data_IF_421250089593
#
_entry.id   IF_421250089593
#
_cell.length_a   1.000
_cell.length_b   1.000
_cell.length_c   1.000
_cell.angle_alpha   90.00
_cell.angle_beta   90.00
_cell.angle_gamma   90.00
#
_symmetry.space_group_name_H-M   'P 1'
#
loop_
_entity.id
_entity.type
_entity.pdbx_description
1 polymer ?
#
# COMPACT_ATOMS: atom_id res chain seq x y z
N UNK A 1 1.47 -48.16 -11.51
CA UNK A 1 2.22 -46.72 -12.91
C UNK A 1 1.85 -45.68 -12.53
N UNK A 2 0.05 -45.40 -12.58
CA UNK A 2 -0.33 -44.56 -12.74
C UNK A 2 -0.55 -43.42 -11.30
N UNK A 3 -0.30 -44.30 -10.19
CA UNK A 3 -0.46 -43.81 -8.90
C UNK A 3 0.98 -42.98 -8.94
N UNK A 4 2.20 -43.64 -8.80
CA UNK A 4 3.52 -43.06 -9.16
C UNK A 4 3.90 -41.91 -9.85
N UNK A 5 3.44 -41.78 -11.20
CA UNK A 5 3.42 -40.41 -11.42
C UNK A 5 2.68 -39.83 -11.29
N UNK A 6 1.06 -39.54 -10.85
CA UNK A 6 0.77 -38.86 -10.13
C UNK A 6 0.76 -37.98 -9.05
N UNK A 7 1.66 -38.92 -8.15
CA UNK A 7 2.57 -38.48 -6.89
C UNK A 7 3.54 -37.78 -7.25
N UNK A 8 4.50 -38.42 -8.57
CA UNK A 8 5.77 -37.24 -8.94
C UNK A 8 4.84 -35.97 -9.18
N UNK A 9 3.75 -36.33 -10.05
CA UNK A 9 3.37 -34.91 -10.54
C UNK A 9 2.91 -33.69 -9.37
N UNK A 10 2.04 -34.35 -8.58
CA UNK A 10 1.73 -33.63 -7.76
C UNK A 10 2.55 -33.31 -6.37
N UNK A 11 4.08 -33.82 -6.35
CA UNK A 11 5.08 -33.21 -5.77
C UNK A 11 5.74 -32.27 -6.06
N UNK A 12 6.07 -31.82 -7.64
CA UNK A 12 6.30 -31.10 -8.59
C UNK A 12 5.97 -29.92 -8.79
N UNK A 13 4.53 -30.21 -8.42
CA UNK A 13 3.28 -28.79 -8.58
C UNK A 13 3.51 -28.23 -7.17
N UNK A 14 3.66 -29.28 -5.78
CA UNK A 14 3.34 -28.57 -5.05
C UNK A 14 5.10 -27.76 -4.58
N UNK A 15 5.92 -28.20 -5.03
CA UNK A 15 7.20 -27.33 -4.50
C UNK A 15 6.95 -26.05 -5.72
N UNK A 16 6.76 -26.19 -7.00
CA UNK A 16 6.65 -25.22 -7.55
C UNK A 16 5.56 -23.82 -6.99
N UNK A 17 4.16 -24.33 -6.63
CA UNK A 17 3.84 -23.40 -5.58
C UNK A 17 4.20 -22.93 -4.64
N UNK A 18 4.63 -23.76 -3.37
CA UNK A 18 5.34 -23.47 -2.54
C UNK A 18 6.28 -22.27 -3.04
N UNK A 19 7.08 -22.42 -3.90
CA UNK A 19 8.20 -21.72 -4.57
C UNK A 19 7.76 -19.73 -4.78
N UNK A 20 6.32 -20.17 -5.67
CA UNK A 20 5.24 -19.10 -6.24
C UNK A 20 5.17 -18.19 -5.47
N UNK A 21 4.36 -19.06 -4.32
CA UNK A 21 3.73 -18.34 -3.31
C UNK A 21 4.55 -17.49 -2.28
N UNK A 22 5.69 -18.19 -1.97
CA UNK A 22 6.81 -17.85 -1.06
C UNK A 22 7.37 -16.28 -1.66
N UNK A 23 7.85 -16.24 -3.16
CA UNK A 23 8.54 -15.53 -3.84
C UNK A 23 7.29 -14.05 -3.92
N UNK A 24 6.14 -14.22 -4.11
CA UNK A 24 4.81 -13.42 -4.37
C UNK A 24 4.54 -12.74 -3.12
N UNK A 25 4.37 -13.43 -1.91
CA UNK A 25 4.45 -13.03 -0.48
C UNK A 25 5.48 -11.94 -0.63
N UNK A 26 6.79 -12.35 -0.33
CA UNK A 26 8.06 -11.43 -0.78
C UNK A 26 7.84 -9.82 -0.91
N UNK A 27 7.57 -10.38 -2.76
CA UNK A 27 7.64 -9.01 -3.32
C UNK A 27 6.13 -8.16 -3.27
N UNK A 28 5.23 -8.67 -2.60
CA UNK A 28 3.73 -7.98 -2.34
C UNK A 28 3.82 -7.22 -1.06
N UNK A 29 4.56 -8.00 -0.05
CA UNK A 29 4.39 -7.24 0.89
C UNK A 29 5.80 -5.93 1.07
N UNK A 30 6.68 -6.29 0.39
CA UNK A 30 7.48 -5.02 0.16
C UNK A 30 6.77 -4.04 -0.79
N UNK A 31 6.30 -4.14 -1.81
CA UNK A 31 5.63 -3.23 -2.81
C UNK A 31 4.36 -2.70 -2.02
N UNK A 32 3.42 -3.55 -1.27
CA UNK A 32 2.99 -2.77 -0.39
C UNK A 32 3.46 -1.65 0.53
N UNK A 33 4.35 -2.04 1.75
CA UNK A 33 4.91 -1.16 2.79
C UNK A 33 5.60 0.05 1.75
N UNK A 34 6.28 -0.31 0.59
CA UNK A 34 7.16 0.87 -0.04
C UNK A 34 5.78 1.68 -0.45
N UNK A 35 4.18 1.18 -0.90
CA UNK A 35 3.37 2.61 -1.12
C UNK A 35 2.72 3.07 -0.41
N UNK A 36 2.34 2.43 0.63
CA UNK A 36 1.81 3.29 2.04
C UNK A 36 2.87 4.09 2.18
N UNK A 37 4.27 3.53 2.31
CA UNK A 37 5.71 4.82 2.59
C UNK A 37 5.77 6.17 1.83
N UNK A 38 5.92 5.71 0.62
CA UNK A 38 5.37 6.74 -0.56
C UNK A 38 4.27 7.35 -0.48
N UNK A 39 3.36 6.97 0.27
CA UNK A 39 2.01 7.95 0.47
C UNK A 39 2.15 8.82 1.25
N UNK A 40 3.11 8.50 2.40
CA UNK A 40 3.48 8.98 3.41
C UNK A 40 3.94 10.77 3.02
N UNK A 41 5.06 9.93 2.50
CA UNK A 41 5.70 10.95 1.69
C UNK A 41 5.32 12.01 0.71
N UNK A 42 4.40 11.43 -0.34
CA UNK A 42 3.58 12.26 -0.82
C UNK A 42 2.98 12.97 -0.24
N UNK A 43 2.17 13.07 0.67
CA UNK A 43 1.35 13.86 1.32
C UNK A 43 2.34 14.94 2.53
N UNK A 44 3.29 14.81 2.92
CA UNK A 44 4.06 15.29 3.68
C UNK A 44 4.53 16.65 2.40
N UNK A 45 5.23 15.80 1.70
CA UNK A 45 5.81 16.60 0.36
C UNK A 45 4.80 17.85 -0.05
N UNK A 46 3.24 17.34 -0.29
CA UNK A 46 2.04 18.60 -0.26
C UNK A 46 1.92 19.46 1.06
N UNK A 47 2.52 18.82 1.99
CA UNK A 47 1.82 20.10 3.67
C UNK A 47 3.37 20.71 3.61
N UNK A 48 4.56 20.03 3.31
CA UNK A 48 5.25 20.76 4.15
C UNK A 48 5.48 22.38 3.22
N UNK A 49 5.19 22.14 2.03
CA UNK A 49 5.80 23.34 1.26
C UNK A 49 4.67 24.74 1.52
N UNK A 50 3.30 23.98 2.36
CA UNK A 50 2.68 24.87 2.82
C UNK A 50 3.11 25.95 3.77
N UNK A 51 3.84 25.02 4.82
CA UNK A 51 3.95 25.57 6.24
C UNK A 51 5.44 26.71 5.65
N UNK A 52 6.49 26.20 5.03
CA UNK A 52 7.33 26.64 4.50
C UNK A 52 6.82 28.07 3.79
N UNK A 53 6.03 28.02 2.51
CA UNK A 53 5.83 29.12 2.00
C UNK A 53 4.93 30.36 3.03
N UNK A 54 3.92 29.71 4.02
CA UNK A 54 4.22 30.73 5.22
C UNK A 54 5.16 31.30 6.15
N UNK A 55 5.69 30.98 6.03
CA UNK A 55 7.20 31.17 6.71
C UNK A 55 8.02 32.56 5.91
N UNK A 56 8.46 31.90 4.39
CA UNK A 56 8.76 32.47 3.72
C UNK A 56 8.34 33.87 3.24
N UNK A 57 6.86 34.13 3.46
CA UNK A 57 6.06 35.45 3.28
C UNK A 57 6.26 36.21 4.41
N UNK A 58 6.17 35.60 5.75
CA UNK A 58 6.06 36.36 6.77
C UNK A 58 7.44 36.61 7.56
N UNK A 59 8.65 36.11 7.09
CA UNK A 59 9.89 36.37 7.30
C UNK A 59 10.43 37.56 6.38
N UNK A 60 9.67 37.82 4.88
CA UNK A 60 9.69 38.69 4.29
C UNK A 60 9.57 40.06 4.27
N UNK A 61 7.82 39.56 4.87
CA UNK A 61 7.38 40.86 5.20
C UNK A 61 8.06 41.39 6.74
N UNK A 62 8.35 40.70 7.65
CA UNK A 62 9.56 41.27 8.77
C UNK A 62 10.21 42.11 8.58
N UNK A 63 11.00 41.23 7.18
CA UNK A 63 12.19 42.40 6.72
C UNK A 63 11.57 43.45 6.22
N UNK A 64 10.41 43.60 5.43
CA UNK A 64 10.68 45.15 4.82
C UNK A 64 10.08 45.92 6.18
N UNK A 65 9.09 45.16 7.31
CA UNK A 65 8.65 46.59 8.44
C UNK A 65 10.31 46.44 9.08
N UNK A 66 11.09 45.62 9.64
CA UNK A 66 12.03 45.58 10.22
C UNK A 66 13.52 46.44 9.34
N UNK A 67 13.94 46.54 8.18
CA UNK A 67 14.16 47.58 7.98
C UNK A 67 13.91 49.03 7.87
N UNK A 68 12.46 49.25 7.34
CA UNK A 68 12.11 50.66 7.80
C UNK A 68 12.54 51.21 9.54
N UNK A 69 11.95 50.32 10.35
CA UNK A 69 12.43 50.39 11.75
C UNK A 69 13.96 50.86 11.96
N UNK A 70 14.85 49.79 11.26
CA UNK A 70 16.13 50.29 11.23
C UNK A 70 16.67 51.43 10.69
N UNK A 71 16.31 51.65 9.58
CA UNK A 71 16.37 53.33 8.76
C UNK A 71 15.77 54.47 9.65
N UNK A 72 15.14 54.41 10.58
CA UNK A 72 15.09 55.23 11.73
C UNK A 72 13.57 55.89 11.14
N UNK A 73 13.00 55.44 10.16
CA UNK A 73 11.70 56.12 9.12
C UNK A 73 10.14 55.34 10.09
N UNK A 74 9.44 56.34 10.57
CA UNK A 74 8.40 56.06 11.19
C UNK A 74 7.42 55.09 10.46
N UNK A 75 6.60 54.30 10.57
CA UNK A 75 6.20 52.95 10.17
C UNK A 75 4.37 54.13 9.76
N UNK A 76 3.93 54.48 8.76
CA UNK A 76 2.89 54.64 8.58
C UNK A 76 1.88 53.85 8.52
N UNK A 77 1.09 54.03 9.30
CA UNK A 77 -0.38 52.91 8.90
C UNK A 77 -0.57 52.20 7.84
N UNK A 78 -0.73 53.35 6.55
CA UNK A 78 -0.77 52.30 5.17
C UNK A 78 0.09 51.50 4.57
N UNK A 79 1.40 52.01 5.14
CA UNK A 79 2.43 50.80 4.74
C UNK A 79 2.12 49.58 5.05
N UNK A 80 1.82 49.87 6.36
CA UNK A 80 1.62 47.85 7.44
C UNK A 80 0.09 47.65 6.62
N UNK A 81 -0.86 48.46 6.04
CA UNK A 81 -2.14 47.60 6.00
C UNK A 81 -1.72 47.44 4.31
N UNK A 82 -0.93 48.13 3.57
CA UNK A 82 -0.47 47.68 2.19
C UNK A 82 0.86 46.34 2.46
N UNK A 83 1.16 45.99 3.33
CA UNK A 83 2.10 44.74 3.55
C UNK A 83 0.97 43.53 3.92
N UNK A 84 0.48 44.10 5.05
CA UNK A 84 -0.20 42.63 5.35
C UNK A 84 -1.25 42.52 4.43
N UNK A 85 -2.01 42.97 3.57
CA UNK A 85 -2.74 42.52 2.72
C UNK A 85 -2.02 42.09 1.08
N UNK A 86 -0.18 42.47 1.22
CA UNK A 86 0.11 41.45 0.18
C UNK A 86 0.72 39.99 0.68
N UNK A 87 1.09 40.10 2.09
CA UNK A 87 1.21 39.19 3.10
C UNK A 87 0.11 37.92 2.45
N UNK A 88 -1.23 38.47 3.09
CA UNK A 88 -2.02 37.15 3.36
C UNK A 88 -2.67 37.17 1.92
N UNK A 89 -2.58 38.11 0.71
CA UNK A 89 -3.24 37.47 -0.73
C UNK A 89 -2.15 36.96 -1.36
N UNK A 90 -1.01 36.74 -0.72
CA UNK A 90 0.13 35.49 -1.59
C UNK A 90 -0.48 34.05 -0.79
N UNK A 91 -1.36 34.04 0.10
CA UNK A 91 -1.07 32.80 0.54
C UNK A 91 -2.29 32.27 0.52
N UNK A 92 -1.95 31.20 -0.37
CA UNK A 92 -3.22 30.14 -0.67
C UNK A 92 -3.98 29.34 0.71
N UNK A 93 -3.10 29.33 1.93
CA UNK A 93 -3.72 28.42 2.70
C UNK A 93 -4.29 29.05 3.86
N UNK A 94 -3.65 30.82 4.12
CA UNK A 94 -4.06 31.20 5.37
C UNK A 94 -5.29 31.97 5.81
N UNK A 95 -5.85 32.19 6.62
CA UNK A 95 -6.90 32.66 6.76
C UNK A 95 -7.12 33.89 6.89
N UNK A 96 -6.60 34.68 7.63
CA UNK A 96 -6.31 35.47 9.13
C UNK A 96 -4.55 35.95 8.62
N UNK A 97 -4.12 36.98 8.66
CA UNK A 97 -3.08 37.98 9.19
C UNK A 97 -2.88 38.76 9.94
N UNK A 98 -2.48 39.14 11.20
CA UNK A 98 -2.48 40.14 12.20
C UNK A 98 -0.78 40.67 12.19
N UNK A 99 -0.72 41.71 12.69
CA UNK A 99 0.39 42.61 13.41
C UNK A 99 0.22 43.66 14.63
N UNK A 100 0.44 43.54 15.55
CA UNK A 100 1.12 43.86 16.49
C UNK A 100 2.16 44.61 16.85
N UNK A 101 2.59 45.91 16.83
CA UNK A 101 3.34 46.77 17.11
C UNK A 101 2.90 47.52 18.28
N UNK A 102 4.00 47.63 19.30
CA UNK A 102 4.30 48.47 20.35
C UNK A 102 4.41 50.55 20.34
N UNK A 103 4.79 50.54 19.21
CA UNK A 103 4.47 52.03 18.18
C UNK A 103 4.34 51.78 17.06
N UNK A 104 2.81 52.80 16.71
CA UNK A 104 2.25 53.48 15.39
C UNK A 104 2.06 54.12 15.13
N UNK A 105 2.71 55.04 13.77
CA UNK A 105 2.49 56.25 13.43
C UNK A 105 1.04 56.10 12.40
N UNK A 106 -0.13 57.61 13.50
CA UNK A 106 -1.65 56.82 12.82
C UNK A 106 -2.18 55.55 13.60
N UNK A 107 -1.75 55.24 14.47
CA UNK A 107 -2.44 54.04 15.47
C UNK A 107 -3.95 54.69 15.93
N UNK A 108 -5.18 54.25 16.17
CA UNK A 108 -6.10 54.29 16.41
C UNK A 108 -6.66 53.75 17.84
N UNK A 109 -7.11 54.53 18.92
CA UNK A 109 -7.20 54.35 20.08
C UNK A 109 -7.74 53.19 20.15
N UNK A 110 -8.81 52.60 19.12
CA UNK A 110 -9.92 51.09 19.02
C UNK A 110 -8.72 49.95 18.55
N UNK A 111 -7.69 50.29 18.16
CA UNK A 111 -6.56 49.30 17.92
C UNK A 111 -5.65 49.02 18.91
N UNK A 112 -5.76 50.09 20.20
CA UNK A 112 -5.19 50.04 21.11
C UNK A 112 -5.07 48.70 22.43
N UNK A 113 -4.15 47.74 22.14
CA UNK A 113 -3.94 46.54 22.99
C UNK A 113 -3.09 46.80 24.16
N UNK A 114 -3.43 46.02 25.32
CA UNK A 114 -2.62 46.31 26.59
C UNK A 114 -2.34 44.61 27.20
N UNK A 115 -1.27 43.73 26.61
CA UNK A 115 -1.61 42.13 26.99
C UNK A 115 0.00 41.92 27.75
N UNK A 116 0.15 41.45 29.05
CA UNK A 116 0.87 41.17 29.96
C UNK A 116 2.49 42.59 29.66
N UNK A 117 1.14 43.86 30.86
CA UNK A 117 2.29 44.56 30.54
C UNK A 117 2.74 45.51 29.32
N UNK A 118 2.91 45.08 28.11
CA UNK A 118 2.80 45.51 26.39
C UNK A 118 1.76 46.23 26.19
N UNK A 119 1.53 47.38 25.73
CA UNK A 119 0.84 48.29 24.82
C UNK A 119 1.26 47.95 23.33
N UNK A 120 0.03 48.13 22.64
CA UNK A 120 0.50 48.23 21.08
C UNK A 120 -0.62 48.14 20.20
N UNK A 121 -0.80 48.80 19.32
CA UNK A 121 -1.78 48.84 18.08
C UNK A 121 -2.01 47.53 17.80
N UNK A 122 -3.23 46.55 17.17
CA UNK A 122 -3.36 45.69 16.60
C UNK A 122 -3.78 45.52 15.91
N UNK A 123 -3.72 44.92 14.39
CA UNK A 123 -4.82 45.15 13.32
C UNK A 123 -4.92 43.73 12.72
N UNK A 124 -5.76 42.80 12.49
CA UNK A 124 -6.21 42.09 11.88
C UNK A 124 -6.72 42.10 10.23
N UNK A 125 -6.14 41.04 9.63
CA UNK A 125 -6.73 40.97 8.42
C UNK A 125 -7.31 39.36 7.59
N UNK A 126 -8.50 39.23 7.05
CA UNK A 126 -9.27 37.92 6.87
C UNK A 126 -8.97 38.24 4.87
N UNK A 127 -8.99 37.25 4.68
CA UNK A 127 -8.72 36.53 3.23
C UNK A 127 -10.01 35.62 3.06
N UNK A 128 -10.91 36.93 2.28
CA UNK A 128 -12.73 35.88 1.87
C UNK A 128 -12.57 35.21 0.53
N UNK A 129 -11.30 34.66 -0.36
CA UNK A 129 -11.17 34.43 -1.33
C UNK A 129 -9.74 33.78 -1.15
N UNK A 130 -8.93 32.69 -0.58
CA UNK A 130 -7.35 32.37 -0.43
C UNK A 130 -7.07 32.03 -1.85
N UNK A 131 -7.83 31.15 -2.51
CA UNK A 131 -7.83 30.66 -4.33
C UNK A 131 -7.68 31.73 -5.01
N UNK A 132 -7.81 33.03 -4.84
CA UNK A 132 -7.84 34.09 -5.66
C UNK A 132 -6.90 35.26 -5.72
N UNK A 133 -6.45 36.20 -6.20
CA UNK A 133 -5.90 37.28 -6.33
C UNK A 133 -6.67 38.12 -5.97
N UNK A 134 -6.97 39.07 -5.10
CA UNK A 134 -7.46 40.00 -4.21
C UNK A 134 -8.89 39.19 -3.07
N UNK A 135 -9.49 39.99 -2.39
CA UNK A 135 -10.14 39.08 -0.99
C UNK A 135 -9.94 38.91 0.16
N UNK A 136 -8.73 40.00 0.40
CA UNK A 136 -8.00 40.31 1.11
C UNK A 136 -8.53 41.91 2.05
N UNK A 137 -9.49 41.65 3.29
CA UNK A 137 -9.74 42.87 3.79
C UNK A 137 -9.07 43.17 5.56
N UNK A 138 -9.01 44.49 5.91
CA UNK A 138 -8.58 44.78 7.09
C UNK A 138 -10.20 44.19 8.37
N UNK A 139 -10.11 43.58 9.32
CA UNK A 139 -11.33 43.15 9.80
C UNK A 139 -10.91 44.24 11.24
N UNK A 140 -12.41 43.93 12.29
CA UNK A 140 -12.23 44.39 13.38
C UNK A 140 -11.13 43.68 14.86
N UNK A 141 -9.97 44.45 15.28
CA UNK A 141 -9.24 43.75 15.95
C UNK A 141 -9.76 43.24 17.18
N UNK A 142 -8.91 41.66 17.12
CA UNK A 142 -9.91 40.73 18.42
C UNK A 142 -8.36 40.44 19.14
N UNK A 143 -8.51 41.06 20.12
CA UNK A 143 -7.47 40.57 21.66
C UNK A 143 -7.22 39.29 21.69
N UNK A 144 -7.93 38.80 21.18
CA UNK A 144 -8.12 36.90 21.59
C UNK A 144 -6.70 36.48 20.25
N UNK A 145 -6.31 37.49 19.28
CA UNK A 145 -4.76 36.62 18.48
C UNK A 145 -3.78 37.17 19.35
N UNK A 146 -3.66 38.03 20.77
CA UNK A 146 -2.63 38.03 20.99
C UNK A 146 -2.66 36.29 22.08
N UNK A 147 -3.66 36.13 22.47
CA UNK A 147 -3.63 34.67 23.48
C UNK A 147 -3.31 33.62 22.89
N UNK A 148 -3.33 33.65 21.09
CA UNK A 148 -2.39 32.27 20.87
C UNK A 148 -1.09 32.09 21.20
N UNK A 149 -1.19 30.72 21.33
CA UNK A 149 0.00 29.96 21.65
C UNK A 149 1.29 30.19 20.96
N UNK A 150 1.32 30.70 19.71
CA UNK A 150 2.23 30.88 18.89
C UNK A 150 3.18 32.05 19.23
N UNK A 151 1.97 32.95 19.62
CA UNK A 151 1.62 34.70 19.58
C UNK A 151 2.41 34.92 21.15
N UNK A 152 2.18 34.40 21.99
CA UNK A 152 2.30 34.48 23.06
C UNK A 152 4.30 33.93 23.22
N UNK A 153 4.33 32.86 22.57
CA UNK A 153 5.87 32.55 22.60
C UNK A 153 6.68 33.63 21.87
N UNK A 154 6.14 33.60 20.45
CA UNK A 154 6.73 34.89 19.88
C UNK A 154 7.41 35.90 20.80
N UNK A 155 6.21 36.10 21.68
CA UNK A 155 7.08 37.88 22.36
C UNK A 155 7.74 37.25 23.31
N UNK A 156 7.39 36.45 24.27
CA UNK A 156 8.58 35.70 25.45
C UNK A 156 9.98 35.32 24.72
N UNK A 157 10.12 34.74 23.68
CA UNK A 157 10.98 33.88 23.45
C UNK A 157 12.06 34.78 22.04
N UNK A 158 10.96 36.32 21.87
CA UNK A 158 11.72 36.65 20.85
C UNK A 158 12.33 36.12 19.46
N UNK A 159 12.05 35.22 19.01
CA UNK A 159 12.32 33.97 18.17
C UNK A 159 10.67 33.88 17.16
N UNK A 160 11.36 33.43 15.79
CA UNK A 160 9.86 32.75 15.20
C UNK A 160 9.57 31.70 15.97
N UNK A 161 8.14 31.09 15.84
CA UNK A 161 7.33 30.27 16.51
C UNK A 161 6.42 29.56 15.26
N UNK A 162 6.05 28.76 15.39
CA UNK A 162 5.22 27.80 14.63
C UNK A 162 4.42 27.02 15.58
N UNK A 163 3.20 27.27 15.51
CA UNK A 163 2.21 26.70 16.83
C UNK A 163 2.26 25.62 16.87
N UNK A 164 0.74 25.10 17.85
CA UNK A 164 0.31 24.06 18.35
C UNK A 164 -1.16 24.54 17.06
N UNK A 165 -1.79 23.22 16.64
CA UNK A 165 -2.64 23.39 16.34
C UNK A 165 -4.09 23.69 17.33
N UNK A 166 -5.30 24.26 17.28
CA UNK A 166 -6.08 24.85 18.52
C UNK A 166 -7.21 25.61 17.59
N UNK A 167 -8.73 25.67 18.43
CA UNK A 167 -9.45 25.95 17.43
C UNK A 167 -9.58 27.55 17.92
N UNK A 168 -10.25 28.13 16.78
CA UNK A 168 -10.48 29.78 17.36
C UNK A 168 -11.92 30.03 16.42
N UNK A 169 -12.16 30.91 17.46
CA UNK A 169 -13.19 32.40 17.00
C UNK A 169 -12.83 33.41 16.57
N UNK A 170 -12.99 33.82 15.31
CA UNK A 170 -12.21 35.36 14.88
C UNK A 170 -14.10 35.64 14.22
N UNK A 171 -14.23 36.51 14.05
CA UNK A 171 -15.65 37.32 13.20
C UNK A 171 -16.83 36.44 13.52
N UNK A 172 -17.32 35.97 14.69
CA UNK A 172 -17.76 34.92 15.14
C UNK A 172 -18.31 33.50 13.94
N UNK A 173 -16.79 33.41 13.51
CA UNK A 173 -16.78 31.93 12.93
C UNK A 173 -15.82 30.86 13.58
N UNK A 174 -15.84 30.00 13.59
CA UNK A 174 -14.92 28.69 14.47
C UNK A 174 -14.32 28.03 13.10
N UNK A 175 -13.10 28.34 13.27
CA UNK A 175 -12.29 27.25 11.59
C UNK A 175 -10.80 26.71 12.82
N UNK A 176 -10.50 25.44 12.65
CA UNK A 176 -9.19 25.42 12.89
C UNK A 176 -8.01 25.54 12.35
N UNK A 177 -6.93 26.20 13.45
CA UNK A 177 -5.85 26.80 13.08
C UNK A 177 -4.94 26.47 13.27
N UNK A 178 -3.39 26.34 12.78
CA UNK A 178 -2.13 26.57 13.42
C UNK A 178 -1.49 28.22 13.01
N UNK A 179 -0.70 28.44 13.79
CA UNK A 179 -0.05 29.78 13.46
C UNK A 179 1.00 29.83 13.46
N UNK A 180 1.64 30.69 12.21
CA UNK A 180 3.18 31.00 12.17
C UNK A 180 3.45 32.64 12.64
N UNK A 181 4.38 33.24 13.67
CA UNK A 181 4.67 33.67 14.36
C UNK A 181 6.44 34.56 14.17
N UNK A 182 6.23 35.76 13.40
CA UNK A 182 8.19 36.28 13.52
C UNK A 182 7.95 37.27 14.75
N UNK A 183 8.20 37.79 15.29
CA UNK A 183 8.92 38.91 15.81
C UNK A 183 9.68 40.38 14.92
N UNK A 184 8.85 41.34 15.60
CA UNK A 184 9.39 42.25 14.70
C UNK A 184 10.82 43.13 15.81
N UNK A 185 11.30 43.28 15.14
CA UNK A 185 12.80 43.30 15.91
C UNK A 185 13.72 44.92 15.71
N UNK A 186 13.95 45.79 16.05
CA UNK A 186 14.65 47.31 15.75
C UNK A 186 16.19 47.00 16.39
N UNK A 187 17.14 46.47 15.76
CA UNK A 187 18.06 45.86 16.33
C UNK A 187 17.88 44.64 17.69
N UNK A 188 18.31 44.65 18.82
CA UNK A 188 17.87 43.59 19.82
C UNK A 188 16.55 43.81 20.35
N UNK A 189 15.92 45.41 20.26
CA UNK A 189 14.92 45.57 20.80
C UNK A 189 13.36 45.20 19.87
N UNK A 190 12.59 44.23 21.06
CA UNK A 190 11.18 43.82 20.49
C UNK A 190 10.51 45.21 20.38
N UNK A 191 10.02 45.51 19.22
CA UNK A 191 8.94 46.22 18.88
C UNK A 191 7.57 45.70 18.49
N UNK A 192 7.56 44.28 18.14
CA UNK A 192 6.27 44.17 18.03
C UNK A 192 6.28 42.30 17.37
N UNK A 193 5.63 41.97 16.55
CA UNK A 193 5.24 40.48 16.00
C UNK A 193 3.91 40.94 14.35
N UNK A 194 4.26 40.19 13.58
CA UNK A 194 3.30 39.49 12.94
C UNK A 194 3.05 38.05 12.58
N UNK A 195 1.80 37.44 12.03
CA UNK A 195 1.63 36.45 12.43
C UNK A 195 0.34 36.07 11.11
N UNK A 196 0.66 34.40 10.35
CA UNK A 196 -0.58 34.32 10.07
C UNK A 196 -1.03 32.93 10.99
N UNK A 197 -2.41 33.22 10.26
CA UNK A 197 -3.68 31.86 10.66
C UNK A 197 -3.61 30.75 9.55
N UNK A 198 -2.65 29.54 9.54
CA UNK A 198 -3.38 28.77 8.21
C UNK A 198 -4.89 27.94 8.55
N UNK A 199 -5.69 27.59 7.64
CA UNK A 199 -6.39 27.49 8.38
C UNK A 199 -6.49 25.59 7.58
N UNK A 200 -6.37 25.34 8.65
CA UNK A 200 -6.33 23.70 8.82
C UNK A 200 -7.70 22.88 8.30
N UNK A 201 -8.91 23.40 8.52
CA UNK A 201 -10.06 23.22 7.17
C UNK A 201 -9.79 23.19 6.12
N UNK A 202 -9.06 24.22 5.50
CA UNK A 202 -8.86 23.86 4.20
C UNK A 202 -7.97 22.82 3.78
N UNK A 203 -6.59 22.26 4.80
CA UNK A 203 -5.98 21.59 4.42
C UNK A 203 -6.42 20.20 4.46
N UNK A 204 -7.54 19.91 5.78
CA UNK A 204 -8.01 18.71 5.89
C UNK A 204 -8.91 18.38 4.51
N UNK A 205 -9.82 19.46 3.90
CA UNK A 205 -10.54 18.99 3.04
C UNK A 205 -9.97 18.99 1.70
N UNK A 206 -8.79 19.48 1.48
CA UNK A 206 -8.27 19.47 -0.14
C UNK A 206 -7.13 18.32 0.26
N UNK A 207 -6.36 18.07 1.16
CA UNK A 207 -5.44 16.53 1.07
C UNK A 207 -6.33 15.55 2.06
N UNK A 208 -6.47 15.32 3.09
CA UNK A 208 -6.57 14.22 4.03
C UNK A 208 -8.03 14.10 3.73
N UNK A 209 -9.10 14.08 3.45
CA UNK A 209 -10.42 13.91 3.26
C UNK A 209 -11.11 13.71 1.67
N UNK A 210 -9.73 13.89 1.03
CA UNK A 210 -9.64 13.85 -0.83
C UNK A 210 -9.62 12.10 -1.10
N UNK A 211 -10.64 11.33 -1.15
CA UNK A 211 -10.67 10.14 -2.02
C UNK A 211 -9.92 9.89 -2.88
N UNK A 212 -8.94 10.48 -3.82
CA UNK A 212 -8.33 9.87 -4.40
C UNK A 212 -7.30 9.87 -3.73
N UNK A 213 -6.67 10.39 -2.88
CA UNK A 213 -5.56 10.28 -2.11
C UNK A 213 -5.02 8.94 -1.41
N UNK A 214 -6.39 8.16 -1.49
CA UNK A 214 -6.95 6.75 -0.76
C UNK A 214 -5.48 5.76 -1.77
N UNK A 215 -5.19 4.70 -0.86
CA UNK A 215 -4.19 3.96 -1.75
C UNK A 215 -4.29 2.45 -0.83
N UNK A 216 -5.56 2.30 -0.09
CA UNK A 216 -5.49 1.10 0.58
C UNK A 216 -6.64 1.39 0.86
N UNK A 217 -8.06 0.47 0.82
CA UNK A 217 -9.20 0.59 1.45
C UNK A 217 -9.42 0.63 3.02
N UNK A 218 -10.22 1.65 3.50
CA UNK A 218 -10.07 1.93 4.51
C UNK A 218 -8.84 2.59 5.43
N UNK A 219 -8.05 3.16 4.28
CA UNK A 219 -7.52 3.82 5.14
C UNK A 219 -7.70 5.13 5.37
N UNK A 220 -6.77 5.51 6.22
CA UNK A 220 -7.16 7.55 6.20
C UNK A 220 -5.45 8.10 6.57
N UNK A 221 -5.82 9.33 6.70
CA UNK A 221 -4.72 10.09 6.48
C UNK A 221 -4.65 11.02 7.66
N UNK A 222 -3.66 11.33 8.61
CA UNK A 222 -3.38 12.14 9.58
C UNK A 222 -2.18 13.47 9.41
N UNK A 223 -2.43 14.49 9.82
CA UNK A 223 -1.22 15.18 10.31
C UNK A 223 -1.34 15.10 12.02
N UNK A 224 0.20 15.24 12.28
CA UNK A 224 0.47 15.13 13.73
C UNK A 224 1.31 16.49 13.60
N UNK A 225 1.31 17.16 14.51
CA UNK A 225 1.86 17.74 15.16
C UNK A 225 2.79 17.52 16.33
N UNK A 226 3.69 18.31 16.87
CA UNK A 226 5.05 17.76 18.18
C UNK A 226 4.19 17.30 19.05
N UNK A 227 4.51 15.74 19.60
CA UNK A 227 4.01 15.36 20.65
C UNK A 227 2.71 14.52 20.20
N UNK A 228 2.63 14.05 19.31
CA UNK A 228 1.70 13.11 18.56
C UNK A 228 0.30 13.87 18.21
N UNK A 229 0.12 15.35 18.58
CA UNK A 229 -1.33 15.94 18.73
C UNK A 229 -1.75 16.14 17.09
N UNK A 230 -2.81 15.59 17.01
CA UNK A 230 -3.29 15.55 15.89
C UNK A 230 -4.11 17.03 15.37
N UNK A 231 -3.51 17.37 14.24
CA UNK A 231 -3.60 18.62 13.70
C UNK A 231 -4.44 18.11 12.75
N UNK A 232 -4.80 17.21 11.49
CA UNK A 232 -6.06 17.06 10.68
C UNK A 232 -5.58 15.68 10.78
N UNK A 233 -7.06 14.87 10.02
CA UNK A 233 -7.70 13.47 10.40
C UNK A 233 -9.16 13.72 9.26
N UNK A 234 -9.31 12.24 8.79
CA UNK A 234 -10.58 12.20 7.97
C UNK A 234 -11.95 12.69 9.51
N UNK A 235 -11.25 12.12 10.75
CA UNK A 235 -12.35 12.46 11.74
C UNK A 235 -11.67 13.91 12.62
N UNK A 236 -12.55 14.84 12.65
CA UNK A 236 -11.63 15.80 12.46
C UNK A 236 -12.54 16.08 14.66
N UNK A 237 -13.25 15.34 15.00
CA UNK A 237 -13.28 14.99 16.46
C UNK A 237 -11.77 14.67 17.61
N UNK A 238 -10.90 14.01 16.86
CA UNK A 238 -9.60 14.18 17.03
C UNK A 238 -8.59 15.19 17.57
N UNK A 239 -9.41 16.22 16.71
CA UNK A 239 -8.59 17.90 16.74
C UNK A 239 -7.95 17.99 18.19
N UNK A 240 -6.57 18.27 17.82
CA UNK A 240 -6.12 19.00 19.41
C UNK A 240 -5.81 17.93 20.46
N UNK A 241 -6.28 16.05 20.31
CA UNK A 241 -5.76 15.57 20.94
C UNK A 241 -4.60 14.92 20.78
N UNK A 242 -3.80 13.99 21.44
CA UNK A 242 -3.01 13.34 21.50
C UNK A 242 -3.28 11.67 20.89
N UNK A 243 -2.31 11.70 20.40
CA UNK A 243 -2.61 10.27 19.23
C UNK A 243 -2.90 8.94 20.65
N UNK A 244 -2.26 9.20 21.29
CA UNK A 244 -1.82 8.72 22.95
C UNK A 244 -3.60 8.40 24.07
N UNK A 245 -3.96 9.44 23.69
CA UNK A 245 -5.06 10.15 24.46
C UNK A 245 -6.19 9.26 23.68
N UNK A 246 -6.49 9.70 22.68
CA UNK A 246 -7.25 8.56 21.31
C UNK A 246 -6.95 7.32 20.98
N UNK A 247 -5.87 6.53 21.00
CA UNK A 247 -5.54 5.42 20.99
C UNK A 247 -4.46 4.43 22.18
N UNK A 248 -5.57 3.91 22.81
CA UNK A 248 -4.84 3.31 23.99
C UNK A 248 -3.73 1.75 23.62
N UNK A 249 -4.05 1.75 22.85
CA UNK A 249 -2.90 0.06 21.92
C UNK A 249 -1.57 0.92 22.36
N UNK A 250 -0.37 0.02 23.20
CA UNK A 250 0.84 0.17 23.48
C UNK A 250 1.77 0.53 22.18
N UNK A 251 1.26 -0.20 21.20
CA UNK A 251 1.66 0.06 19.66
C UNK A 251 1.62 1.27 19.07
N UNK A 252 1.46 2.33 19.46
CA UNK A 252 0.81 3.34 19.01
C UNK A 252 2.06 4.51 19.46
N UNK A 253 3.00 3.83 20.47
CA UNK A 253 4.20 4.29 20.67
C UNK A 253 5.09 4.53 19.46
N UNK A 254 5.35 3.18 19.08
CA UNK A 254 6.28 3.33 17.70
C UNK A 254 6.19 4.82 16.97
N UNK A 255 4.70 5.02 16.86
CA UNK A 255 4.54 6.18 15.90
C UNK A 255 4.78 7.32 16.43
N UNK A 256 4.32 7.50 17.80
CA UNK A 256 5.19 8.50 18.32
C UNK A 256 6.58 8.84 18.34
N UNK A 257 7.01 8.05 18.77
CA UNK A 257 8.91 7.62 19.15
C UNK A 257 9.12 7.99 17.34
N UNK A 258 8.76 7.83 16.47
CA UNK A 258 9.40 7.91 14.85
C UNK A 258 8.91 9.29 14.52
N UNK A 259 8.09 10.16 14.99
CA UNK A 259 8.02 11.83 15.31
C UNK A 259 8.98 12.29 16.04
N UNK A 260 9.18 11.76 17.36
CA UNK A 260 10.20 12.43 18.39
C UNK A 260 11.79 12.10 17.87
N UNK A 261 11.87 11.26 17.03
CA UNK A 261 13.10 11.01 16.60
C UNK A 261 13.15 11.22 15.10
N UNK A 262 11.97 12.16 14.28
CA UNK A 262 12.33 13.06 13.24
C UNK A 262 12.26 11.35 12.19
N UNK A 263 12.15 10.32 12.49
CA UNK A 263 12.60 8.70 11.82
C UNK A 263 10.75 9.00 10.97
N UNK A 264 11.21 8.56 9.20
CA UNK A 264 10.28 8.55 8.56
C UNK A 264 10.41 7.31 8.70
N UNK A 265 9.20 6.15 7.87
CA UNK A 265 9.34 4.74 7.77
C UNK A 265 7.99 3.90 7.99
N UNK A 266 8.14 2.64 7.92
CA UNK A 266 6.96 1.75 7.88
C UNK A 266 6.72 1.10 9.15
N UNK A 267 5.56 1.17 10.54
CA UNK A 267 5.26 1.09 11.41
C UNK A 267 4.05 0.03 11.62
N UNK A 268 4.51 -1.20 11.82
CA UNK A 268 3.02 -2.13 12.42
C UNK A 268 2.04 -1.88 13.86
N UNK A 269 1.11 -1.36 13.59
CA UNK A 269 0.44 -0.71 15.24
C UNK A 269 -0.94 -1.16 15.08
N UNK A 270 -1.82 -1.48 16.17
CA UNK A 270 -3.10 -0.75 15.92
C UNK A 270 -3.93 0.31 15.85
N UNK A 271 -4.42 0.52 15.31
CA UNK A 271 -5.15 1.65 14.52
C UNK A 271 -6.34 2.34 15.53
N UNK A 272 -6.73 3.33 15.71
CA UNK A 272 -7.61 3.60 16.67
C UNK A 272 -9.06 3.12 16.27
N UNK A 273 -9.30 2.53 15.79
CA UNK A 273 -10.44 1.46 14.91
C UNK A 273 -10.24 0.10 15.82
N UNK A 274 -9.28 -0.21 16.60
CA UNK A 274 -8.82 -1.45 17.31
C UNK A 274 -8.60 -2.73 16.07
N UNK A 275 -7.53 -2.40 14.56
CA UNK A 275 -7.59 -3.26 13.73
C UNK A 275 -6.13 -2.63 13.54
N UNK A 276 -5.56 -4.02 13.06
CA UNK A 276 -4.16 -4.46 13.09
C UNK A 276 -3.93 -3.72 11.79
N UNK A 277 -3.01 -2.77 11.78
CA UNK A 277 -2.76 -1.84 10.32
C UNK A 277 -0.97 -1.83 10.60
N UNK A 278 -1.03 -1.10 9.27
CA UNK A 278 0.37 -0.55 9.04
C UNK A 278 0.62 0.97 8.69
N UNK A 279 1.23 1.43 9.33
CA UNK A 279 1.22 3.21 9.57
C UNK A 279 2.65 3.62 8.45
N UNK A 280 2.41 4.31 7.58
CA UNK A 280 3.48 4.90 6.89
C UNK A 280 3.32 6.41 8.06
N UNK A 281 4.96 6.85 8.13
CA UNK A 281 5.02 8.07 9.02
C UNK A 281 6.46 8.56 7.70
N UNK A 282 5.66 9.83 7.59
CA UNK A 282 6.81 10.94 6.85
C UNK A 282 6.84 12.19 7.86
N UNK A 283 8.25 12.44 8.53
CA UNK A 283 8.52 13.55 9.53
C UNK A 283 9.38 14.71 8.61
N UNK A 284 8.86 15.87 8.91
CA UNK A 284 9.55 16.79 8.55
C UNK A 284 9.48 17.97 9.41
N UNK A 285 10.95 18.89 9.15
CA UNK A 285 10.72 20.02 9.70
C UNK A 285 9.76 20.67 9.35
N UNK A 286 9.08 22.06 9.88
CA UNK A 286 8.32 22.88 9.58
C UNK A 286 9.34 24.35 9.44
N UNK A 287 9.67 24.37 8.21
CA UNK A 287 11.02 26.05 8.24
C UNK A 287 11.99 25.36 8.68
N UNK A 288 13.46 26.24 8.15
CA UNK A 288 14.85 26.55 8.78
C UNK A 288 14.47 26.27 10.31
N UNK A 289 15.41 26.21 10.33
CA UNK A 289 15.80 26.24 12.52
C UNK A 289 14.52 27.27 13.09
N UNK A 290 13.64 26.19 13.25
CA UNK A 290 12.13 26.08 13.86
C UNK A 290 12.42 25.40 14.92
N UNK A 291 13.07 24.07 14.30
CA UNK A 291 13.13 22.97 15.55
C UNK A 291 12.08 22.04 15.42
N UNK A 292 11.11 22.35 15.03
CA UNK A 292 9.47 22.34 14.94
C UNK A 292 9.26 20.90 13.87
N UNK A 293 9.45 20.07 14.26
CA UNK A 293 9.00 18.58 13.64
C UNK A 293 7.77 18.28 13.25
N UNK A 294 6.50 18.06 12.01
CA UNK A 294 5.63 17.66 12.02
C UNK A 294 5.49 16.15 10.90
N UNK A 295 4.16 15.63 11.04
CA UNK A 295 4.11 13.92 10.65
C UNK A 295 3.25 13.82 10.15
N UNK A 296 3.23 13.25 8.80
CA UNK A 296 1.93 12.89 7.85
C UNK A 296 2.14 11.50 8.27
N UNK A 297 0.97 10.30 8.91
CA UNK A 297 0.11 8.96 9.38
C UNK A 297 -0.26 8.46 8.22
N UNK A 298 -0.08 8.03 7.19
CA UNK A 298 -0.70 7.08 6.26
C UNK A 298 -1.07 5.89 6.99
N UNK A 299 -2.30 5.15 7.41
CA UNK A 299 -3.11 3.86 8.15
C UNK A 299 -3.67 3.27 7.22
N UNK A 300 -3.06 2.01 6.97
CA UNK A 300 -3.78 1.12 6.48
C UNK A 300 -4.37 -0.18 7.08
N UNK A 301 -5.86 -0.42 7.01
CA UNK A 301 -5.66 -1.98 7.68
C UNK A 301 -5.00 -3.15 7.24
N UNK A 302 -4.43 -3.74 7.72
CA UNK A 302 -3.46 -4.96 7.19
C UNK A 302 -4.21 -6.30 6.16
N UNK A 303 -5.76 -6.53 6.33
CA UNK A 303 -6.56 -7.00 5.57
C UNK A 303 -7.18 -6.32 3.91
N UNK A 304 -6.76 -5.19 4.29
CA UNK A 304 -6.69 -4.19 3.31
C UNK A 304 -5.82 -4.48 2.15
N UNK A 305 -4.16 -3.94 3.38
CA UNK A 305 -2.78 -4.14 2.56
C UNK A 305 -2.54 -5.48 1.83
N UNK A 306 -3.29 -6.29 2.52
CA UNK A 306 -2.88 -7.96 2.20
C UNK A 306 -4.10 -8.61 1.27
N UNK A 307 -5.26 -8.11 0.98
CA UNK A 307 -6.22 -8.18 0.49
C UNK A 307 -5.79 -8.48 -1.18
N UNK A 308 -4.98 -8.00 -1.99
CA UNK A 308 -4.23 -8.38 -3.23
C UNK A 308 -3.77 -9.81 -3.15
N UNK A 309 -2.74 -9.94 -1.89
CA UNK A 309 -1.66 -10.80 -2.20
C UNK A 309 -2.68 -12.83 -1.78
N UNK A 310 -3.86 -12.27 -0.92
CA UNK A 310 -4.89 -13.30 -0.50
C UNK A 310 -6.30 -13.78 -1.95
N UNK A 311 -6.22 -12.62 -2.84
CA UNK A 311 -6.70 -12.92 -4.04
C UNK A 311 -5.51 -13.65 -4.94
N UNK A 312 -4.65 -13.44 -4.52
CA UNK A 312 -3.72 -13.94 -6.04
C UNK A 312 -3.18 -15.29 -5.24
N UNK A 313 -3.00 -15.30 -4.26
CA UNK A 313 -2.81 -16.79 -3.31
C UNK A 313 -3.68 -17.83 -3.70
N UNK A 314 -5.17 -17.53 -3.58
CA UNK A 314 -6.29 -18.10 -3.87
C UNK A 314 -6.37 -18.66 -5.64
N UNK A 315 -6.06 -17.49 -6.12
CA UNK A 315 -6.08 -17.87 -7.93
C UNK A 315 -5.45 -18.77 -7.86
N UNK A 316 -4.07 -18.91 -7.16
CA UNK A 316 -2.81 -19.72 -7.81
C UNK A 316 -3.06 -21.00 -7.47
N UNK A 317 -3.52 -21.31 -6.18
CA UNK A 317 -4.13 -22.15 -5.41
C UNK A 317 -5.18 -23.05 -6.67
N UNK A 318 -6.26 -22.63 -7.19
CA UNK A 318 -7.46 -23.08 -7.90
C UNK A 318 -6.52 -22.85 -9.35
N UNK A 319 -5.84 -22.63 -9.81
CA UNK A 319 -5.16 -23.06 -11.06
C UNK A 319 -4.73 -24.38 -10.81
N UNK A 320 -3.51 -24.50 -10.04
CA UNK A 320 -2.94 -25.51 -9.35
C UNK A 320 -3.91 -26.65 -9.47
N UNK A 321 -4.79 -26.44 -8.75
CA UNK A 321 -5.71 -28.21 -8.37
C UNK A 321 -6.51 -28.15 -10.06
N UNK A 322 -6.97 -27.87 -11.17
CA UNK A 322 -7.37 -27.12 -11.90
C UNK A 322 -6.33 -27.93 -13.14
N UNK A 323 -5.17 -27.88 -13.09
CA UNK A 323 -4.17 -28.16 -13.56
C UNK A 323 -3.92 -29.92 -13.39
N UNK A 324 -4.14 -29.66 -12.24
CA UNK A 324 -3.25 -31.12 -11.01
C UNK A 324 -4.28 -31.94 -11.86
N UNK A 325 -6.17 -31.94 -12.14
CA UNK A 325 -6.98 -32.46 -12.74
C UNK A 325 -6.38 -33.04 -13.99
N UNK A 326 -6.52 -32.09 -14.66
CA UNK A 326 -6.07 -32.17 -16.26
C UNK A 326 -4.50 -33.04 -16.41
N UNK A 327 -4.11 -32.68 -16.07
CA UNK A 327 -2.61 -33.31 -15.99
C UNK A 327 -2.80 -34.99 -15.96
N UNK A 328 -3.29 -35.30 -14.40
CA UNK A 328 -3.86 -37.24 -14.06
C UNK A 328 -4.71 -37.50 -15.14
N UNK A 329 -5.78 -36.60 -15.65
CA UNK A 329 -7.15 -36.85 -16.61
C UNK A 329 -6.34 -37.30 -17.91
N UNK A 330 -5.02 -36.78 -18.63
CA UNK A 330 -4.72 -36.66 -19.57
C UNK A 330 -3.46 -38.28 -19.55
N UNK A 331 -2.96 -37.94 -18.66
CA UNK A 331 -2.03 -39.47 -18.56
C UNK A 331 -2.84 -40.89 -18.51
N UNK A 332 -3.69 -40.66 -17.32
CA UNK A 332 -4.62 -41.68 -17.40
C UNK A 332 -5.34 -42.56 -18.53
N UNK A 333 -5.67 -41.38 -19.28
CA UNK A 333 -6.03 -41.77 -20.98
C UNK A 333 -5.18 -41.91 -22.02
N UNK A 334 -3.78 -41.84 -21.48
CA UNK A 334 -2.94 -41.65 -22.33
C UNK A 334 -2.18 -43.28 -21.91
N UNK A 335 -2.24 -43.77 -20.60
CA UNK A 335 -1.42 -44.86 -20.15
C UNK A 335 -2.60 -46.26 -20.63
N UNK A 336 -3.90 -45.39 -20.41
CA UNK A 336 -5.72 -46.64 -20.77
C UNK A 336 -5.50 -47.10 -22.33
N UNK A 337 -5.10 -45.88 -22.85
CA UNK A 337 -5.03 -46.31 -24.55
C UNK A 337 -3.45 -46.60 -25.24
N UNK A 338 -2.42 -46.37 -24.50
CA UNK A 338 -0.96 -46.76 -25.71
C UNK A 338 -0.13 -48.16 -24.56
N UNK A 339 -0.92 -48.59 -23.57
CA UNK A 339 -0.39 -49.80 -22.67
C UNK A 339 -1.15 -50.72 -22.31
N UNK A 340 -2.30 -50.14 -21.61
CA UNK A 340 -3.51 -51.35 -21.03
C UNK A 340 -4.03 -51.87 -22.35
N UNK A 341 -4.92 -51.10 -22.70
CA UNK A 341 -5.17 -51.59 -23.97
C UNK A 341 -4.56 -52.54 -24.92
N UNK A 342 -3.36 -52.14 -25.17
CA UNK A 342 -2.39 -53.20 -26.23
C UNK A 342 -2.24 -54.74 -25.10
N UNK A 343 -2.01 -54.50 -23.79
CA UNK A 343 -1.23 -55.46 -22.84
C UNK A 343 -2.17 -56.07 -22.88
N UNK A 344 -3.85 -56.35 -22.79
CA UNK A 344 -4.84 -56.91 -22.40
C UNK A 344 -5.26 -57.38 -24.27
N UNK A 345 -5.11 -56.63 -25.71
CA UNK A 345 -4.83 -57.56 -26.51
C UNK A 345 -3.87 -58.92 -26.80
N UNK A 346 -2.93 -58.61 -25.75
CA UNK A 346 -1.35 -59.42 -26.00
C UNK A 346 -2.04 -60.38 -25.07
N UNK A 347 -2.27 -60.31 -24.33
CA UNK A 347 -2.18 -61.47 -22.75
C UNK A 347 -3.14 -62.36 -23.50
N UNK A 348 -4.55 -61.79 -24.10
CA UNK A 348 -5.95 -62.30 -24.26
C UNK A 348 -5.23 -63.20 -25.38
N UNK A 349 -4.50 -62.92 -26.57
CA UNK A 349 -4.36 -64.06 -27.61
C UNK A 349 -3.30 -64.62 -27.03
N UNK A 350 -2.47 -64.49 -26.22
CA UNK A 350 -1.23 -65.38 -25.24
C UNK A 350 -2.21 -66.78 -25.22
N UNK A 351 -3.23 -66.45 -23.92
CA UNK A 351 -4.25 -67.19 -23.39
C UNK A 351 -4.48 -68.08 -24.56
N UNK A 352 -5.48 -67.37 -25.70
CA UNK A 352 -5.93 -68.55 -26.76
C UNK A 352 -4.96 -69.40 -27.07
N UNK A 353 -3.78 -69.17 -27.77
CA UNK A 353 -2.96 -69.39 -28.08
C UNK A 353 -2.53 -70.97 -26.71
N UNK A 354 -2.24 -70.56 -25.44
CA UNK A 354 -2.58 -71.74 -24.60
C UNK A 354 -3.37 -72.56 -24.67
N UNK A 355 -4.53 -72.17 -24.80
CA UNK A 355 -5.76 -73.01 -25.10
C UNK A 355 -5.56 -73.91 -26.24
N UNK A 356 -5.29 -73.54 -27.52
CA UNK A 356 -4.70 -73.67 -28.72
C UNK A 356 -3.82 -75.02 -28.29
N UNK A 357 -2.20 -74.92 -27.52
CA UNK A 357 -1.35 -75.67 -27.31
C UNK A 357 -2.08 -76.80 -26.66
N UNK A 358 -2.73 -76.64 -25.51
CA UNK A 358 -3.61 -77.61 -24.49
C UNK A 358 -5.00 -78.24 -25.54
N UNK A 359 -5.22 -78.30 -26.53
CA UNK A 359 -6.21 -78.71 -27.33
C UNK A 359 -7.24 -79.00 -27.10
N UNK A 360 -7.65 -77.53 -26.10
CA UNK A 360 -8.93 -76.80 -25.44
C UNK A 360 -9.88 -76.05 -26.87
N UNK A 361 -8.94 -75.95 -27.65
CA UNK A 361 -9.81 -75.55 -28.69
C UNK A 361 -8.73 -75.77 -30.14
N UNK A 362 -9.50 -75.97 -31.10
CA UNK A 362 -9.10 -76.56 -32.79
C UNK A 362 -8.51 -75.92 -33.20
N UNK A 363 -8.44 -74.46 -33.33
CA UNK A 363 -8.06 -73.55 -34.52
C UNK A 363 -7.37 -72.57 -33.87
N UNK A 364 -6.29 -72.18 -34.53
CA UNK A 364 -5.12 -71.30 -33.79
C UNK A 364 -5.28 -69.88 -33.50
N UNK A 365 -5.51 -69.00 -32.68
CA UNK A 365 -5.66 -67.68 -32.28
C UNK A 365 -5.62 -66.82 -33.61
N UNK A 366 -6.08 -65.59 -33.68
CA UNK A 366 -5.97 -64.77 -34.98
C UNK A 366 -4.69 -63.78 -34.50
N UNK A 367 -3.46 -63.95 -35.39
CA UNK A 367 -1.92 -63.26 -35.21
C UNK A 367 -2.65 -61.52 -34.77
N UNK A 368 -1.65 -61.19 -33.66
CA UNK A 368 -2.16 -59.92 -32.85
C UNK A 368 -1.50 -58.54 -34.21
N UNK A 369 -2.18 -57.87 -34.64
CA UNK A 369 -2.19 -56.55 -35.40
C UNK A 369 -0.96 -55.95 -34.98
N UNK A 370 -0.06 -55.86 -35.21
CA UNK A 370 1.31 -55.13 -34.61
C UNK A 370 1.21 -53.60 -35.16
N UNK A 371 1.10 -52.45 -34.26
CA UNK A 371 0.74 -51.06 -34.42
C UNK A 371 1.82 -50.08 -33.99
N UNK A 372 2.97 -50.67 -33.59
CA UNK A 372 4.25 -49.99 -33.24
C UNK A 372 5.27 -51.13 -33.10
N UNK A 373 6.72 -50.47 -33.14
CA UNK A 373 7.96 -51.25 -33.07
C UNK A 373 8.57 -51.37 -31.66
N UNK A 374 7.81 -51.01 -30.77
CA UNK A 374 8.15 -50.59 -29.57
C UNK A 374 8.17 -52.38 -28.57
N UNK A 375 8.36 -52.53 -27.52
CA UNK A 375 8.88 -53.68 -26.23
C UNK A 375 7.14 -54.51 -26.58
N UNK A 376 6.19 -54.11 -26.70
CA UNK A 376 5.20 -54.45 -27.03
C UNK A 376 4.56 -54.91 -28.54
N UNK A 377 5.02 -54.27 -29.31
CA UNK A 377 5.08 -54.35 -30.65
C UNK A 377 5.81 -56.05 -31.03
N UNK A 378 7.15 -55.77 -30.11
CA UNK A 378 8.36 -56.77 -30.19
C UNK A 378 7.79 -58.19 -29.70
N UNK A 379 6.92 -57.70 -28.48
CA UNK A 379 6.58 -59.34 -28.11
C UNK A 379 5.12 -59.63 -28.80
N UNK A 380 4.19 -59.21 -29.37
CA UNK A 380 3.03 -59.43 -30.28
C UNK A 380 4.11 -60.11 -31.64
N UNK A 381 5.08 -59.65 -32.24
CA UNK A 381 5.34 -59.88 -33.15
C UNK A 381 6.29 -61.74 -32.92
N UNK A 382 6.63 -61.91 -31.71
CA UNK A 382 7.70 -62.98 -31.44
C UNK A 382 6.46 -63.66 -30.98
N UNK A 383 4.91 -63.05 -30.55
CA UNK A 383 3.91 -64.00 -30.07
C UNK A 383 3.36 -64.76 -31.36
N UNK A 384 3.09 -64.04 -32.58
CA UNK A 384 2.43 -64.10 -33.85
C UNK A 384 3.29 -64.72 -34.44
N UNK A 385 5.02 -64.90 -34.34
CA UNK A 385 5.40 -65.82 -34.99
C UNK A 385 5.06 -67.43 -34.31
N UNK A 386 5.14 -67.48 -32.66
CA UNK A 386 5.40 -68.72 -32.45
C UNK A 386 3.98 -69.60 -32.78
N UNK A 387 2.76 -68.94 -32.80
CA UNK A 387 1.51 -69.17 -33.17
C UNK A 387 1.61 -69.82 -34.62
N UNK A 388 2.29 -69.47 -35.41
CA UNK A 388 2.67 -69.91 -37.06
C UNK A 388 3.46 -71.05 -36.97
N UNK A 389 4.50 -71.14 -36.30
CA UNK A 389 5.25 -72.15 -36.54
C UNK A 389 4.79 -73.37 -35.69
N UNK A 390 3.91 -72.78 -34.90
CA UNK A 390 3.68 -74.26 -33.52
C UNK A 390 2.44 -74.67 -34.56
N UNK A 391 1.30 -73.99 -35.38
CA UNK A 391 -0.09 -73.91 -35.95
C UNK A 391 0.71 -74.79 -37.35
N UNK A 392 2.18 -74.50 -38.07
CA UNK A 392 2.83 -75.66 -38.80
C UNK A 392 3.19 -76.59 -38.11
N UNK A 393 3.99 -77.14 -36.98
CA UNK A 393 4.64 -78.00 -36.82
C UNK A 393 3.25 -79.25 -36.51
N UNK A 394 2.24 -78.61 -35.58
CA UNK A 394 1.41 -79.77 -35.73
C UNK A 394 0.44 -79.88 -36.90
N UNK A 395 0.54 -79.30 -37.95
CA UNK A 395 -0.11 -79.98 -39.24
C UNK A 395 0.96 -80.66 -39.21
N UNK A 396 1.71 -80.81 -39.63
CA UNK A 396 2.86 -81.71 -39.70
C UNK A 396 2.64 -83.06 -39.22
N UNK A 397 2.66 -83.04 -37.67
CA UNK A 397 2.75 -84.09 -36.62
C UNK A 397 1.49 -84.66 -36.81
N UNK A 398 0.10 -84.17 -37.78
CA UNK A 398 -1.15 -84.68 -37.61
C UNK A 398 -0.97 -85.34 -38.70
N UNK A 399 -0.69 -85.15 -40.00
CA UNK A 399 0.00 -85.16 -41.28
C UNK A 399 0.91 -86.53 -41.10
N UNK A 400 1.93 -86.79 -40.24
CA UNK A 400 2.74 -87.81 -39.87
C UNK A 400 1.91 -88.84 -39.36
N UNK A 401 1.09 -89.13 -37.96
CA UNK A 401 -0.05 -89.60 -37.52
C UNK A 401 -0.74 -90.57 -38.50
N UNK A 402 -1.35 -90.00 -39.28
CA UNK A 402 -2.31 -89.71 -40.10
C UNK A 402 -1.36 -91.19 -41.23
N UNK A 403 -0.48 -90.49 -41.53
CA UNK A 403 0.71 -91.47 -42.84
C UNK A 403 0.80 -93.10 -42.04
N UNK A 404 1.04 -92.44 -40.84
CA UNK A 404 1.59 -93.94 -39.71
C UNK A 404 0.52 -94.41 -39.77
N UNK A 405 -0.85 -94.22 -39.13
CA UNK A 405 -1.86 -95.37 -38.71
C UNK A 405 -2.44 -95.68 -40.23
N UNK A 406 -2.29 -95.29 -41.85
CA UNK A 406 -2.61 -95.87 -43.00
C UNK A 406 -1.20 -96.37 -43.09
N UNK A 407 -0.14 -96.63 -42.89
CA UNK A 407 0.74 -97.76 -43.10
C UNK A 407 0.55 -98.25 -42.32
N UNK A 408 0.28 -98.39 -40.95
CA UNK A 408 0.31 -99.46 -39.82
C UNK A 408 -1.42 -100.35 -40.52
N UNK A 409 -2.22 -99.26 -40.92
CA UNK A 409 -3.38 -100.58 -41.47
C UNK A 409 -3.18 -101.74 -42.86
N UNK A 410 -2.29 -100.40 -43.63
CA UNK A 410 -1.68 -101.63 -44.72
C UNK A 410 -1.08 -102.90 -44.64
N UNK A 411 0.04 -102.50 -43.46
CA UNK A 411 0.17 -103.56 -42.79
C UNK A 411 -0.35 -104.32 -42.23
N UNK A 412 -1.98 -104.09 -41.83
CA UNK A 412 -2.93 -104.70 -41.00
C UNK A 412 -3.79 -105.86 -42.21
N UNK A 413 -3.69 -105.33 -43.66
CA UNK A 413 -4.51 -105.56 -44.10
C UNK A 413 -3.96 -106.88 -45.15
N UNK A 414 -2.56 -106.52 -45.09
CA UNK A 414 -1.88 -107.62 -45.67
C UNK A 414 -1.08 -108.96 -45.35
#
# INVERSE_FOLDING_TARGET
MNLVIAIVVLVCIAIMAFVVIAQTRAVLDKEAKSLLYNAAERHANNIAPIFDESFALLENTQGVISNFLQAGVAIESKAIDGSLFSLLDTSNWAKYAFVYMFELEGGKPDELFTKNGRSGYLRLYRDDEPSRVGGVRKVKPDAVVLDFPAAKKALDEKRSIFGVPFEVTLEGEIFHAVNAVVPLLNGDKLVGMVGLSINLDAIANGIVLNKQNSVFKDDFISILSPGGVYAASDNMEHFGKKIADVNQSASVKQIIDAQDNHQSGIFQYENRYGQEAIGGVSTFEVWRNTGTFWSVLVSAPQDSVYAPLQEISTTIVISILVTFIVIVLIISIFINRTLVMRLQHISHTLFEFFNYLNHKTNTPPQPLKIIAQDELGQMGSAINQNIEQTNKNLDQDTKAIEQSAQTAKEIESG
#
